data_IF_683381478076
#
_entry.id   IF_683381478076
#
_cell.length_a   1.000
_cell.length_b   1.000
_cell.length_c   1.000
_cell.angle_alpha   90.00
_cell.angle_beta   90.00
_cell.angle_gamma   90.00
#
_symmetry.space_group_name_H-M   'P 1'
#
loop_
_entity.id
_entity.type
_entity.pdbx_description
1 polymer ?
#
# COMPACT_ATOMS: atom_id res chain seq x y z
N UNK A 1 -36.58 4.40 -7.94
CA UNK A 1 -36.07 5.99 -7.99
C UNK A 1 -35.55 6.90 -9.47
N UNK A 2 -35.62 7.93 -9.67
CA UNK A 2 -34.80 8.57 -10.66
C UNK A 2 -33.10 8.48 -9.90
N UNK A 3 -32.07 8.17 -10.83
CA UNK A 3 -30.85 8.09 -10.44
C UNK A 3 -30.24 9.76 -10.47
N UNK A 4 -30.99 10.27 -10.73
CA UNK A 4 -30.64 12.56 -10.84
C UNK A 4 -31.09 12.95 -9.60
N UNK A 5 -32.12 12.37 -8.32
CA UNK A 5 -32.21 12.79 -7.20
C UNK A 5 -30.94 12.00 -6.11
N UNK A 6 -30.28 11.08 -6.64
CA UNK A 6 -29.00 10.80 -5.48
C UNK A 6 -27.95 11.44 -6.16
N UNK A 7 -27.96 12.27 -6.66
CA UNK A 7 -26.58 13.42 -6.87
C UNK A 7 -26.48 14.87 -5.56
N UNK A 8 -25.74 14.51 -5.27
CA UNK A 8 -25.40 16.14 -4.26
C UNK A 8 -25.81 15.43 -2.98
N UNK A 9 -27.07 14.24 -2.62
CA UNK A 9 -27.03 14.42 -1.39
C UNK A 9 -26.94 12.43 -0.85
N UNK A 10 -25.90 12.37 0.22
CA UNK A 10 -25.04 11.62 1.05
C UNK A 10 -25.72 10.49 1.92
N UNK A 11 -27.07 11.39 1.86
CA UNK A 11 -27.71 10.25 3.15
C UNK A 11 -28.35 9.34 1.88
N UNK A 12 -29.40 10.28 0.62
CA UNK A 12 -29.85 9.55 0.06
C UNK A 12 -29.06 7.99 -0.86
N UNK A 13 -27.46 8.44 -1.12
CA UNK A 13 -26.48 7.86 -1.60
C UNK A 13 -26.42 6.48 -0.41
N UNK A 14 -26.08 6.90 0.42
CA UNK A 14 -25.57 5.79 1.87
C UNK A 14 -26.69 4.60 1.49
N UNK A 15 -28.40 5.19 1.68
CA UNK A 15 -29.62 4.09 1.88
C UNK A 15 -29.53 3.36 0.50
N UNK A 16 -28.90 4.11 -0.85
CA UNK A 16 -28.74 3.27 -2.60
C UNK A 16 -28.25 2.27 -2.02
N UNK A 17 -26.79 2.21 -1.81
CA UNK A 17 -26.00 1.13 -1.28
C UNK A 17 -25.71 0.51 -0.52
N UNK A 18 -26.47 1.06 0.97
CA UNK A 18 -26.86 0.07 1.88
C UNK A 18 -27.74 -1.11 1.03
N UNK A 19 -29.07 -0.73 0.20
CA UNK A 19 -29.56 -1.82 -0.55
C UNK A 19 -29.15 -3.19 -1.13
N UNK A 20 -28.12 -2.20 -1.85
CA UNK A 20 -27.33 -2.47 -2.81
C UNK A 20 -26.21 -3.69 -2.18
N UNK A 21 -26.01 -3.54 -1.36
CA UNK A 21 -25.07 -4.27 -0.42
C UNK A 21 -26.08 -5.77 0.19
N UNK A 22 -27.26 -5.86 -0.17
CA UNK A 22 -28.02 -7.30 0.46
C UNK A 22 -27.83 -7.71 -0.96
N UNK A 23 -27.63 -7.42 -2.52
CA UNK A 23 -27.99 -7.79 -3.55
C UNK A 23 -27.24 -8.67 -4.16
N UNK A 24 -26.94 -10.07 -4.12
CA UNK A 24 -25.70 -10.62 -4.40
C UNK A 24 -25.73 -11.10 -5.91
N UNK A 25 -26.55 -10.66 -6.90
CA UNK A 25 -27.10 -10.33 -8.24
C UNK A 25 -26.21 -9.45 -8.95
N UNK A 26 -26.53 -8.39 -8.14
CA UNK A 26 -25.53 -7.27 -8.73
C UNK A 26 -24.39 -7.07 -7.76
N UNK A 27 -24.08 -7.49 -6.85
CA UNK A 27 -22.37 -7.28 -6.21
C UNK A 27 -21.64 -8.25 -7.16
N UNK A 28 -22.41 -9.47 -7.43
CA UNK A 28 -21.11 -10.42 -8.14
C UNK A 28 -21.07 -9.86 -9.99
N UNK A 29 -21.64 -8.91 -9.98
CA UNK A 29 -21.58 -8.11 -11.27
C UNK A 29 -19.86 -7.88 -11.65
N UNK A 30 -19.58 -7.30 -10.86
CA UNK A 30 -18.02 -6.84 -10.69
C UNK A 30 -17.37 -7.44 -9.47
N UNK A 31 -15.45 -8.29 -9.45
CA UNK A 31 -14.82 -8.78 -9.01
C UNK A 31 -14.59 -7.85 -7.69
N UNK A 32 -14.35 -8.00 -6.80
CA UNK A 32 -13.50 -6.85 -5.84
C UNK A 32 -12.53 -6.39 -6.50
N UNK A 33 -11.22 -6.58 -7.07
CA UNK A 33 -10.48 -5.98 -7.41
C UNK A 33 -11.12 -4.59 -8.44
N UNK A 34 -11.76 -5.45 -9.89
CA UNK A 34 -12.41 -4.29 -10.63
C UNK A 34 -13.84 -3.42 -9.98
N UNK A 35 -14.13 -3.65 -8.55
CA UNK A 35 -14.93 -2.84 -8.16
C UNK A 35 -14.31 -1.49 -7.14
N UNK A 36 -13.06 -2.01 -6.52
CA UNK A 36 -11.85 -1.46 -6.15
C UNK A 36 -10.80 -0.42 -7.08
N UNK A 37 -10.83 -1.15 -8.34
CA UNK A 37 -9.80 -0.13 -9.36
C UNK A 37 -10.23 0.71 -10.09
N UNK A 38 -11.49 0.14 -10.76
CA UNK A 38 -12.56 1.44 -11.75
C UNK A 38 -13.59 1.82 -10.74
N UNK A 39 -13.57 1.75 -9.24
CA UNK A 39 -14.36 2.63 -8.36
C UNK A 39 -15.97 2.28 -8.82
N UNK A 40 -16.23 0.93 -8.60
CA UNK A 40 -17.30 0.88 -9.24
C UNK A 40 -18.64 0.32 -8.47
N UNK A 41 -19.68 0.51 -8.23
CA UNK A 41 -20.80 -0.36 -7.77
C UNK A 41 -22.18 -0.83 -8.65
N UNK A 42 -22.43 -1.75 -9.16
CA UNK A 42 -23.78 -1.79 -9.94
C UNK A 42 -25.00 -1.80 -8.96
N UNK A 43 -25.79 -0.32 -9.15
CA UNK A 43 -26.78 -0.30 -8.72
C UNK A 43 -28.29 -0.87 -9.03
N UNK A 44 -28.61 -1.18 -10.43
CA UNK A 44 -29.75 -2.35 -11.03
C UNK A 44 -29.05 -2.13 -12.41
N UNK A 45 -30.03 -3.66 -13.13
CA UNK A 45 -29.74 -3.71 -14.32
C UNK A 45 -31.45 -3.68 -15.19
N UNK A 46 -31.53 -2.62 -16.21
CA UNK A 46 -32.63 -2.90 -16.59
C UNK A 46 -32.46 -3.33 -18.42
N UNK A 47 -32.96 -3.11 -19.31
CA UNK A 47 -33.49 -3.68 -20.46
C UNK A 47 -32.02 -2.49 -21.19
N UNK A 48 -32.05 -0.86 -20.98
CA UNK A 48 -31.37 0.05 -21.08
C UNK A 48 -30.09 0.10 -20.55
N UNK A 49 -29.75 -1.02 -20.03
CA UNK A 49 -28.21 -1.35 -19.09
C UNK A 49 -28.39 -1.40 -18.15
N UNK A 50 -27.41 -1.14 -17.24
CA UNK A 50 -26.80 -0.98 -15.77
C UNK A 50 -26.47 0.69 -15.36
N UNK A 51 -27.08 0.72 -14.35
CA UNK A 51 -26.97 1.91 -13.58
C UNK A 51 -25.60 1.66 -12.73
N UNK A 52 -24.37 2.20 -12.43
CA UNK A 52 -23.73 1.97 -11.37
C UNK A 52 -23.07 3.22 -10.52
N UNK A 53 -22.96 3.25 -9.80
CA UNK A 53 -22.27 4.19 -8.76
C UNK A 53 -20.73 4.20 -8.93
N UNK A 54 -20.40 5.38 -9.00
CA UNK A 54 -18.73 6.08 -9.56
C UNK A 54 -18.41 7.08 -8.53
N UNK A 55 -17.24 6.49 -8.76
CA UNK A 55 -16.51 7.81 -8.00
C UNK A 55 -16.57 9.71 -8.78
N UNK A 56 -16.50 10.76 -8.04
CA UNK A 56 -16.14 11.59 -9.06
C UNK A 56 -15.25 11.63 -9.91
N UNK A 57 -15.19 11.99 -11.42
CA UNK A 57 -14.18 12.21 -12.91
C UNK A 57 -13.74 10.86 -13.22
N UNK A 58 -14.40 9.94 -12.70
CA UNK A 58 -13.95 8.56 -13.64
C UNK A 58 -13.43 8.33 -14.73
N UNK A 59 -12.03 8.06 -14.99
CA UNK A 59 -11.86 8.22 -16.42
C UNK A 59 -12.65 7.82 -17.42
N UNK A 60 -11.92 8.14 -18.68
CA UNK A 60 -13.24 7.18 -19.94
C UNK A 60 -12.41 6.09 -20.16
N UNK A 61 -11.66 5.55 -19.91
CA UNK A 61 -10.59 4.53 -19.97
C UNK A 61 -11.35 3.28 -18.89
N UNK A 62 -11.81 3.78 -17.91
CA UNK A 62 -12.17 2.82 -16.73
C UNK A 62 -13.64 2.54 -16.95
N UNK A 63 -14.72 3.60 -17.69
CA UNK A 63 -16.09 3.37 -18.15
C UNK A 63 -15.59 2.32 -19.20
N UNK A 64 -15.28 2.66 -20.45
CA UNK A 64 -14.68 1.73 -21.37
C UNK A 64 -14.73 0.25 -20.82
N UNK A 65 -13.84 0.12 -20.03
CA UNK A 65 -13.61 -1.56 -19.22
C UNK A 65 -15.01 -1.78 -18.99
N UNK A 66 -15.42 -1.29 -17.72
CA UNK A 66 -16.56 -1.54 -17.27
C UNK A 66 -18.06 -2.09 -18.68
N UNK A 67 -17.94 -1.23 -19.50
CA UNK A 67 -18.84 -1.42 -20.51
C UNK A 67 -18.05 -2.97 -21.34
N UNK A 68 -17.32 -3.06 -21.60
CA UNK A 68 -16.20 -4.62 -22.03
C UNK A 68 -16.73 -5.65 -21.21
N UNK A 69 -16.44 -5.73 -19.54
CA UNK A 69 -16.58 -6.29 -18.91
C UNK A 69 -17.81 -6.96 -18.32
N UNK A 70 -18.82 -5.86 -18.48
CA UNK A 70 -20.30 -6.21 -17.94
C UNK A 70 -20.93 -6.19 -19.28
N UNK A 71 -20.54 -6.26 -20.78
CA UNK A 71 -21.43 -6.92 -21.72
C UNK A 71 -22.90 -5.67 -21.88
N UNK A 72 -22.50 -4.62 -21.49
CA UNK A 72 -23.96 -3.89 -21.55
C UNK A 72 -23.91 -2.09 -21.51
N UNK A 73 -24.61 -1.40 -22.02
CA UNK A 73 -24.36 0.03 -21.64
C UNK A 73 -24.29 0.05 -20.17
N UNK A 74 -23.32 0.83 -19.64
CA UNK A 74 -23.06 1.66 -18.23
C UNK A 74 -23.58 3.27 -18.47
N UNK A 75 -24.69 3.19 -17.37
CA UNK A 75 -24.91 4.39 -17.27
C UNK A 75 -24.18 4.91 -15.52
N UNK A 76 -23.39 5.58 -15.82
CA UNK A 76 -22.46 5.73 -14.64
C UNK A 76 -23.33 7.03 -13.51
N UNK A 77 -23.39 7.12 -12.57
CA UNK A 77 -23.98 8.41 -10.99
C UNK A 77 -23.12 8.35 -10.91
N UNK A 78 -22.48 9.81 -10.69
CA UNK A 78 -21.40 9.97 -9.16
C UNK A 78 -22.06 9.67 -7.94
N UNK A 79 -21.40 9.67 -7.12
CA UNK A 79 -21.55 9.28 -5.76
C UNK A 79 -20.46 10.10 -4.68
N UNK A 80 -20.52 10.55 -3.61
CA UNK A 80 -19.45 11.17 -2.76
C UNK A 80 -18.60 10.69 -2.60
N UNK A 81 -17.39 10.81 -2.42
CA UNK A 81 -16.12 9.62 -2.42
C UNK A 81 -15.62 9.09 -1.55
N UNK A 82 -16.55 9.65 0.20
CA UNK A 82 -16.29 8.98 1.12
C UNK A 82 -17.43 7.70 1.32
N UNK A 83 -18.73 8.32 0.77
CA UNK A 83 -19.88 6.91 0.88
C UNK A 83 -19.12 6.03 -0.13
N UNK A 84 -18.96 6.32 -1.20
CA UNK A 84 -18.26 5.00 -2.32
C UNK A 84 -17.12 4.55 -1.38
N UNK A 85 -16.12 4.67 -1.13
CA UNK A 85 -14.75 4.52 -0.05
C UNK A 85 -14.99 3.37 0.86
N UNK A 86 -16.27 3.90 1.63
CA UNK A 86 -16.73 2.87 2.93
C UNK A 86 -17.77 2.02 1.91
N UNK A 87 -18.38 1.83 1.25
CA UNK A 87 -19.12 0.95 0.37
C UNK A 87 -18.16 -0.06 -0.11
N UNK A 88 -17.23 0.22 -1.05
CA UNK A 88 -16.36 -0.60 -1.69
C UNK A 88 -16.13 -1.08 -0.72
N UNK A 89 -15.28 -1.21 0.29
CA UNK A 89 -14.87 -1.61 1.63
C UNK A 89 -15.66 -2.62 1.99
N UNK A 90 -16.69 -2.19 2.31
CA UNK A 90 -17.75 -3.49 2.94
C UNK A 90 -18.28 -4.31 2.36
N UNK A 91 -18.48 -4.09 1.11
CA UNK A 91 -19.54 -4.84 0.32
C UNK A 91 -17.97 -5.86 -0.60
N UNK A 92 -16.95 -5.17 -1.33
CA UNK A 92 -16.17 -5.93 -1.28
C UNK A 92 -15.01 -6.81 -0.75
N UNK A 93 -14.42 -5.45 -0.13
CA UNK A 93 -13.12 -6.00 0.19
C UNK A 93 -13.36 -6.55 1.73
N UNK A 94 -13.93 -6.35 2.59
CA UNK A 94 -14.48 -6.71 4.40
C UNK A 94 -13.08 -6.25 5.02
N UNK A 95 -12.66 -4.70 5.26
CA UNK A 95 -11.51 -4.59 6.09
C UNK A 95 -10.53 -4.76 5.33
N UNK A 96 -10.30 -5.81 4.34
CA UNK A 96 -9.31 -6.64 3.88
C UNK A 96 -8.42 -5.42 2.67
N UNK A 97 -6.53 -5.45 2.54
CA UNK A 97 -6.56 -4.79 1.73
C UNK A 97 -6.87 -5.07 -0.03
N UNK A 98 -6.78 -4.90 -0.96
CA UNK A 98 -6.89 -5.66 -2.20
C UNK A 98 -5.29 -5.53 -3.23
N UNK A 99 -4.55 -6.29 -3.31
CA UNK A 99 -3.32 -6.33 -4.36
C UNK A 99 -3.66 -6.44 -5.90
N UNK A 100 -3.45 -4.89 -6.07
CA UNK A 100 -4.30 -4.89 -7.61
C UNK A 100 -3.00 -5.21 -8.82
N UNK A 101 -2.90 -5.52 -9.70
CA UNK A 101 -1.95 -5.00 -10.77
C UNK A 101 -1.71 -3.37 -10.97
N UNK A 102 0.12 -3.74 -11.63
CA UNK A 102 0.70 -2.49 -11.79
C UNK A 102 1.27 -2.95 -13.32
N UNK A 103 1.23 -1.28 -13.96
CA UNK A 103 1.50 -1.39 -15.41
C UNK A 103 2.57 -0.51 -15.54
N UNK A 104 3.43 -0.59 -16.71
CA UNK A 104 4.52 0.23 -17.50
C UNK A 104 4.63 1.43 -18.25
N UNK A 105 2.99 1.49 -18.76
CA UNK A 105 2.44 2.60 -19.80
C UNK A 105 1.63 3.01 -19.41
N UNK A 106 0.91 4.92 -19.12
CA UNK A 106 -0.11 5.56 -18.92
C UNK A 106 -1.41 4.91 -19.57
N UNK A 107 -1.12 4.35 -20.62
CA UNK A 107 -2.37 4.10 -21.63
C UNK A 107 -2.97 2.54 -21.21
N UNK A 108 -2.41 1.69 -20.52
CA UNK A 108 -2.95 0.42 -19.84
C UNK A 108 -4.16 0.17 -20.32
N UNK A 109 -5.15 1.33 -19.78
CA UNK A 109 -6.60 1.06 -19.67
C UNK A 109 -7.30 0.85 -21.30
N UNK A 110 -6.64 1.42 -22.19
CA UNK A 110 -6.44 1.68 -23.41
C UNK A 110 -6.56 -0.11 -24.21
N UNK A 111 -5.72 -0.76 -23.88
CA UNK A 111 -5.45 -2.09 -24.08
C UNK A 111 -6.09 -3.09 -23.55
N UNK A 112 -7.42 -3.73 -24.39
CA UNK A 112 -7.76 -4.93 -24.01
C UNK A 112 -7.34 -5.87 -23.32
N UNK A 113 -5.81 -6.22 -23.61
CA UNK A 113 -5.13 -7.34 -23.16
C UNK A 113 -4.78 -7.11 -21.91
N UNK A 114 -5.36 -5.82 -21.06
CA UNK A 114 -4.97 -5.58 -19.57
C UNK A 114 -6.26 -6.12 -18.57
N UNK A 115 -7.19 -5.87 -19.28
CA UNK A 115 -8.66 -5.94 -18.92
C UNK A 115 -8.87 -7.08 -17.74
N UNK A 116 -8.23 -8.05 -17.88
CA UNK A 116 -8.57 -9.31 -17.02
C UNK A 116 -7.84 -9.19 -15.97
N UNK A 117 -6.41 -8.42 -16.04
CA UNK A 117 -5.26 -8.26 -15.30
C UNK A 117 -5.98 -7.13 -13.97
N UNK A 118 -6.84 -6.38 -14.59
CA UNK A 118 -7.04 -4.83 -13.84
C UNK A 118 -8.56 -5.55 -13.12
N UNK A 119 -8.78 -6.66 -13.26
CA UNK A 119 -10.27 -6.90 -13.01
C UNK A 119 -9.90 -8.34 -11.63
N UNK A 120 -8.67 -8.44 -11.82
CA UNK A 120 -8.25 -9.37 -10.60
C UNK A 120 -7.56 -9.13 -9.87
N UNK A 121 -7.35 -9.90 -9.00
CA UNK A 121 -6.29 -9.49 -7.58
C UNK A 121 -4.89 -10.16 -7.93
N UNK A 122 -3.89 -9.35 -7.73
CA UNK A 122 -2.29 -9.76 -7.91
C UNK A 122 -2.26 -10.94 -7.46
N UNK A 123 -2.01 -12.00 -7.70
CA UNK A 123 -1.17 -13.11 -6.76
C UNK A 123 0.18 -12.69 -5.85
N UNK A 124 -0.46 -12.98 -4.54
CA UNK A 124 0.83 -12.89 -3.98
C UNK A 124 1.33 -13.99 -3.11
N UNK A 125 2.52 -14.50 -4.60
CA UNK A 125 3.33 -15.74 -4.35
C UNK A 125 4.52 -14.48 -3.52
N UNK A 126 4.59 -14.74 -2.16
CA UNK A 126 5.68 -14.21 -1.16
C UNK A 126 6.64 -15.36 -1.80
N UNK A 127 7.60 -14.41 -2.56
CA UNK A 127 9.08 -14.74 -3.21
C UNK A 127 9.38 -15.57 -2.11
N UNK A 128 9.88 -17.05 -1.96
CA UNK A 128 10.63 -17.64 -1.22
C UNK A 128 11.52 -17.13 -0.03
N UNK A 129 11.24 -17.23 1.39
CA UNK A 129 12.19 -16.62 2.03
C UNK A 129 12.83 -17.52 2.82
N UNK A 130 14.36 -16.48 3.24
CA UNK A 130 15.18 -17.41 3.60
C UNK A 130 16.09 -16.42 4.59
N UNK A 131 16.44 -17.18 5.75
CA UNK A 131 17.51 -16.47 6.92
C UNK A 131 18.18 -17.35 6.94
N UNK A 132 19.97 -17.40 6.81
CA UNK A 132 20.85 -18.01 7.15
C UNK A 132 21.28 -17.51 8.25
N UNK A 133 21.17 -16.11 9.03
CA UNK A 133 21.97 -15.67 9.72
C UNK A 133 22.21 -16.92 10.71
N UNK A 134 23.15 -16.85 12.12
CA UNK A 134 23.43 -17.69 12.89
C UNK A 134 22.78 -17.36 14.44
N UNK A 135 21.84 -18.09 14.96
CA UNK A 135 21.38 -17.61 16.01
C UNK A 135 21.74 -16.79 16.96
N UNK A 136 23.08 -16.75 17.54
CA UNK A 136 24.21 -15.40 17.94
C UNK A 136 24.08 -13.98 17.71
N UNK A 137 23.62 -14.10 16.21
CA UNK A 137 23.30 -12.98 15.36
C UNK A 137 22.49 -12.17 15.11
N UNK A 138 21.89 -10.97 14.61
CA UNK A 138 20.98 -11.05 13.86
C UNK A 138 20.97 -9.61 12.56
N UNK A 139 20.37 -9.23 12.14
CA UNK A 139 20.27 -7.76 11.20
C UNK A 139 19.64 -7.38 11.77
N UNK A 140 20.30 -5.77 11.48
CA UNK A 140 19.35 -4.57 11.65
C UNK A 140 19.43 -3.95 10.06
N UNK A 141 18.44 -3.13 10.19
CA UNK A 141 17.84 -2.53 8.84
C UNK A 141 17.26 -0.99 8.78
N UNK A 142 17.44 -0.18 7.98
CA UNK A 142 16.92 1.07 8.32
C UNK A 142 16.80 1.30 6.96
N UNK A 143 15.58 1.97 7.03
CA UNK A 143 15.12 1.85 5.21
C UNK A 143 14.15 3.63 5.18
N UNK A 144 14.11 4.19 4.67
CA UNK A 144 13.50 5.38 4.46
C UNK A 144 12.73 5.03 2.47
N UNK A 145 11.33 5.18 3.19
CA UNK A 145 10.34 5.22 1.70
C UNK A 145 9.93 6.40 1.25
N UNK A 146 10.23 7.04 -0.15
CA UNK A 146 9.80 8.17 -0.18
C UNK A 146 8.81 7.51 -1.72
N UNK A 147 7.71 8.21 -1.36
CA UNK A 147 5.86 8.04 -3.01
C UNK A 147 6.02 9.14 -3.21
N UNK A 148 5.49 9.51 -4.35
CA UNK A 148 4.87 10.19 -5.45
C UNK A 148 3.38 9.36 -6.02
N UNK A 149 2.27 10.06 -5.76
CA UNK A 149 1.31 9.51 -6.26
C UNK A 149 1.04 11.15 -6.86
N UNK A 150 0.97 10.68 -8.79
CA UNK A 150 0.60 11.63 -9.44
C UNK A 150 -0.76 10.88 -9.94
N UNK A 151 -2.35 11.80 -10.24
CA UNK A 151 -3.42 11.73 -10.23
C UNK A 151 -3.22 12.22 -11.86
N UNK A 152 -3.41 11.31 -12.52
CA UNK A 152 -3.70 11.65 -14.47
C UNK A 152 -4.54 12.06 -14.71
N UNK A 153 -5.15 12.06 -13.85
CA UNK A 153 -7.22 12.35 -14.71
C UNK A 153 -7.81 13.72 -14.03
N UNK A 154 -6.96 13.94 -13.24
CA UNK A 154 -7.26 15.26 -11.93
C UNK A 154 -6.05 16.23 -11.89
N UNK A 155 -6.52 17.57 -12.02
CA UNK A 155 -5.84 18.46 -11.70
C UNK A 155 -5.03 18.71 -10.55
N UNK A 156 -5.80 18.01 -9.90
CA UNK A 156 -4.74 18.48 -8.22
C UNK A 156 -4.51 17.27 -7.59
N UNK A 157 -2.91 17.44 -7.04
CA UNK A 157 -1.97 16.39 -6.77
C UNK A 157 -2.95 15.30 -5.50
N UNK A 158 -2.86 14.07 -5.61
CA UNK A 158 -3.57 13.21 -4.90
C UNK A 158 -3.48 13.71 -3.22
N UNK A 159 -4.15 14.23 -2.23
CA UNK A 159 -4.04 14.12 -1.58
C UNK A 159 -3.94 12.64 -0.71
N UNK A 160 -3.32 12.21 0.11
CA UNK A 160 -3.07 11.00 0.85
C UNK A 160 -3.30 11.86 2.25
N UNK A 161 -4.50 11.62 2.81
CA UNK A 161 -4.97 12.07 4.17
C UNK A 161 -4.50 10.95 5.06
N UNK A 162 -3.30 11.34 6.17
CA UNK A 162 -3.40 11.22 7.72
C UNK A 162 -2.40 11.45 8.14
N UNK A 163 -1.72 12.55 8.70
CA UNK A 163 -0.61 12.29 9.78
C UNK A 163 -0.68 11.53 10.78
N UNK A 164 -0.10 10.49 11.16
CA UNK A 164 -0.38 9.69 12.10
C UNK A 164 1.58 9.85 12.09
N UNK A 165 1.69 10.39 13.34
CA UNK A 165 2.96 10.27 14.27
C UNK A 165 2.36 9.58 15.27
N UNK A 166 3.24 8.46 15.38
CA UNK A 166 2.64 7.42 16.40
C UNK A 166 3.50 8.39 17.79
N UNK A 167 2.30 8.28 18.86
CA UNK A 167 3.26 8.71 20.59
C UNK A 167 4.17 7.94 20.69
N UNK A 168 4.64 7.12 19.79
CA UNK A 168 6.26 7.04 19.71
C UNK A 168 6.67 6.42 19.19
N UNK A 169 8.54 6.70 18.80
CA UNK A 169 9.19 6.86 17.98
C UNK A 169 9.92 5.36 17.91
N UNK A 170 9.44 4.06 17.95
CA UNK A 170 10.47 2.73 17.87
C UNK A 170 11.41 2.91 16.80
N UNK A 171 12.85 2.00 16.78
CA UNK A 171 13.89 2.26 16.18
C UNK A 171 15.17 2.11 16.91
N UNK A 172 16.21 2.01 16.37
CA UNK A 172 17.59 1.65 16.57
C UNK A 172 18.86 2.48 17.07
N UNK A 173 19.72 2.62 17.51
CA UNK A 173 21.02 3.20 17.44
C UNK A 173 22.29 2.59 18.34
N UNK A 174 23.22 3.23 17.65
CA UNK A 174 24.64 2.67 18.04
C UNK A 174 24.72 3.82 19.13
N UNK A 175 25.22 3.18 20.29
CA UNK A 175 25.81 3.40 21.86
C UNK A 175 27.09 3.42 21.63
N UNK A 176 28.28 3.69 21.11
CA UNK A 176 29.54 3.02 21.18
C UNK A 176 29.46 1.58 20.94
N UNK A 177 29.82 0.72 21.28
CA UNK A 177 30.00 -0.60 21.24
C UNK A 177 28.74 -1.33 21.27
N UNK A 178 27.69 -0.73 21.68
CA UNK A 178 26.23 -1.16 21.95
C UNK A 178 25.43 -0.56 20.61
N UNK A 179 24.07 -1.53 20.56
CA UNK A 179 22.83 -1.54 20.16
C UNK A 179 21.88 -1.49 20.50
N UNK A 180 21.13 0.12 21.33
CA UNK A 180 19.59 0.11 21.96
C UNK A 180 18.83 0.19 20.77
N UNK A 181 17.60 -0.60 21.38
CA UNK A 181 16.49 -0.97 20.72
C UNK A 181 15.38 -0.64 21.66
N UNK A 182 14.83 0.09 20.63
CA UNK A 182 13.43 1.13 21.25
C UNK A 182 12.30 0.13 20.55
N UNK A 183 11.45 -0.27 21.52
CA UNK A 183 10.04 -0.96 20.98
C UNK A 183 8.84 -0.48 21.88
N UNK A 184 7.88 -0.17 20.94
CA UNK A 184 6.65 -0.26 21.84
C UNK A 184 6.01 -1.93 22.84
N UNK A 185 6.70 -2.92 22.16
CA UNK A 185 6.27 -4.28 23.10
C UNK A 185 7.48 -4.83 23.34
N UNK A 186 7.20 -6.43 23.35
CA UNK A 186 8.40 -7.34 23.22
C UNK A 186 8.46 -7.64 22.38
N UNK A 187 9.66 -7.97 21.33
CA UNK A 187 10.16 -7.89 20.01
C UNK A 187 10.69 -9.61 20.49
N UNK A 188 10.36 -10.26 19.78
CA UNK A 188 11.17 -11.50 19.62
C UNK A 188 12.42 -12.06 19.67
N UNK A 189 12.95 -12.43 20.93
CA UNK A 189 14.53 -12.35 20.85
C UNK A 189 15.47 -13.24 19.96
N UNK A 190 14.36 -13.90 19.10
CA UNK A 190 15.09 -15.34 17.96
C UNK A 190 14.75 -14.79 16.66
N UNK A 191 14.15 -13.53 16.69
CA UNK A 191 14.24 -12.73 14.83
C UNK A 191 15.04 -12.40 14.65
N UNK A 192 15.63 -13.24 13.43
CA UNK A 192 16.82 -12.68 12.82
C UNK A 192 16.95 -10.99 11.67
N UNK A 193 15.84 -10.52 12.27
CA UNK A 193 15.73 -9.07 11.43
C UNK A 193 14.76 -8.70 12.38
N UNK A 194 15.48 -7.06 12.91
CA UNK A 194 14.83 -6.02 12.64
C UNK A 194 14.75 -4.89 11.73
N UNK A 195 13.64 -4.26 11.18
CA UNK A 195 13.38 -3.42 10.60
C UNK A 195 13.17 -2.16 11.16
N UNK A 196 13.86 -0.87 11.15
CA UNK A 196 13.29 0.20 11.37
C UNK A 196 12.88 1.03 9.93
N UNK A 197 11.49 1.32 9.20
CA UNK A 197 11.18 1.88 8.60
C UNK A 197 10.69 3.14 8.33
N UNK A 198 10.80 4.19 7.66
CA UNK A 198 10.12 6.02 7.60
C UNK A 198 9.49 5.63 6.23
N UNK A 199 8.65 6.47 5.82
CA UNK A 199 8.05 6.55 4.83
C UNK A 199 7.86 8.26 4.66
N UNK A 200 7.94 8.86 3.45
CA UNK A 200 7.62 10.08 3.14
C UNK A 200 6.56 9.94 1.93
N UNK A 201 5.31 10.86 2.06
CA UNK A 201 4.10 10.50 0.85
C UNK A 201 4.28 12.52 0.43
N UNK A 202 4.26 12.60 -0.82
CA UNK A 202 4.68 13.33 -1.02
C UNK A 202 5.12 14.72 -0.75
N UNK A 203 6.13 14.58 0.05
CA UNK A 203 6.81 15.58 0.93
C UNK A 203 6.03 16.30 2.11
N UNK A 204 4.94 15.15 2.73
CA UNK A 204 3.80 16.44 3.54
C UNK A 204 4.06 14.74 4.69
N UNK A 205 4.27 13.49 4.81
CA UNK A 205 3.41 12.65 5.65
C UNK A 205 4.61 11.82 6.20
N UNK A 206 5.26 11.72 7.47
CA UNK A 206 6.27 10.81 8.10
C UNK A 206 5.72 9.99 9.28
N UNK A 207 5.84 8.81 8.45
CA UNK A 207 5.51 7.47 9.26
C UNK A 207 7.04 6.97 10.09
N UNK A 208 7.27 6.71 11.37
CA UNK A 208 8.09 5.65 11.24
C UNK A 208 7.22 4.69 12.07
N UNK A 209 8.40 3.33 12.06
CA UNK A 209 7.77 2.17 12.69
C UNK A 209 9.32 0.97 12.82
N UNK A 210 9.11 0.22 13.58
CA UNK A 210 10.31 -0.76 13.81
C UNK A 210 9.46 -2.12 14.21
N UNK A 211 9.78 -2.85 13.05
CA UNK A 211 9.27 -4.61 13.12
C UNK A 211 10.60 -5.35 13.28
N UNK A 212 10.11 -6.96 13.67
CA UNK A 212 10.48 -7.87 14.36
C UNK A 212 10.06 -9.04 13.63
N UNK A 213 11.07 -9.63 12.59
CA UNK A 213 10.30 -10.80 11.33
C UNK A 213 10.82 -11.98 11.69
N UNK A 214 9.75 -12.71 11.43
CA UNK A 214 10.39 -14.28 11.28
C UNK A 214 10.77 -14.69 10.05
N UNK A 215 11.44 -15.80 9.62
CA UNK A 215 11.89 -16.44 8.39
C UNK A 215 10.75 -16.23 7.81
N UNK A 216 9.47 -16.77 7.68
CA UNK A 216 8.24 -17.44 7.53
C UNK A 216 7.41 -15.84 7.01
N UNK A 217 7.95 -14.83 7.52
CA UNK A 217 6.60 -14.05 7.56
C UNK A 217 7.50 -12.62 6.92
N UNK A 218 8.67 -12.81 6.60
CA UNK A 218 9.98 -11.49 5.98
C UNK A 218 8.44 -10.15 5.10
N UNK A 219 8.30 -9.52 5.53
CA UNK A 219 7.49 -8.10 5.87
C UNK A 219 7.28 -7.71 3.86
N UNK A 220 6.42 -7.44 3.69
CA UNK A 220 6.35 -6.00 2.54
C UNK A 220 6.94 -5.04 3.88
N UNK A 221 8.17 -3.98 3.01
CA UNK A 221 7.99 -2.95 3.59
C UNK A 221 6.93 -2.14 2.87
N UNK A 222 6.13 -2.08 1.68
CA UNK A 222 5.09 -1.75 1.01
C UNK A 222 4.03 -1.96 0.79
N UNK A 223 2.86 -1.97 1.28
CA UNK A 223 1.73 -2.79 1.02
C UNK A 223 0.54 -1.94 -0.20
N UNK A 224 0.52 -2.55 -1.00
CA UNK A 224 0.64 -3.86 -1.79
C UNK A 224 1.63 -4.43 -2.60
N UNK A 225 2.73 -5.49 -2.25
CA UNK A 225 3.85 -5.39 -2.96
C UNK A 225 4.28 -5.01 -3.77
N UNK A 226 4.94 -3.47 -3.39
CA UNK A 226 6.08 -3.15 -4.39
C UNK A 226 7.50 -3.36 -3.86
N UNK A 227 7.86 -3.60 -2.41
CA UNK A 227 8.98 -3.80 -1.64
C UNK A 227 8.92 -4.67 -0.61
N UNK A 228 9.71 -5.67 -1.10
CA UNK A 228 9.66 -7.19 0.32
C UNK A 228 10.68 -7.36 0.67
N UNK A 229 11.46 -7.64 2.19
CA UNK A 229 13.04 -8.14 2.22
C UNK A 229 12.50 -10.10 1.80
N UNK A 230 13.17 -10.67 1.03
CA UNK A 230 13.02 -12.15 0.49
C UNK A 230 14.42 -12.78 1.37
N UNK A 231 14.95 -11.96 2.50
CA UNK A 231 15.83 -12.81 2.69
C UNK A 231 17.43 -12.24 3.42
N UNK A 232 17.77 -12.86 4.52
CA UNK A 232 19.08 -12.78 4.87
C UNK A 232 20.23 -13.31 4.85
N UNK A 233 21.50 -13.71 4.13
CA UNK A 233 22.48 -14.23 3.87
C UNK A 233 23.18 -14.32 5.67
N UNK A 234 24.01 -15.28 5.74
CA UNK A 234 25.14 -15.81 6.66
C UNK A 234 25.78 -14.31 7.04
N UNK A 235 26.30 -13.69 6.22
CA UNK A 235 26.97 -12.95 6.36
C UNK A 235 26.35 -11.30 6.48
N UNK A 236 25.19 -11.05 6.60
CA UNK A 236 23.99 -10.36 6.70
C UNK A 236 24.00 -9.69 5.35
N UNK A 237 23.98 -10.01 4.47
CA UNK A 237 23.50 -9.65 3.13
C UNK A 237 22.20 -9.82 3.25
N UNK A 238 21.10 -8.64 2.24
CA UNK A 238 19.99 -8.46 2.56
C UNK A 238 19.35 -9.02 1.20
N UNK A 239 18.54 -9.64 0.84
CA UNK A 239 17.67 -9.57 -0.54
C UNK A 239 16.66 -8.97 -0.54
N UNK A 240 16.60 -8.08 -1.15
CA UNK A 240 15.62 -6.99 -1.50
C UNK A 240 14.91 -6.89 -2.66
N UNK A 241 13.14 -7.50 -2.53
CA UNK A 241 12.52 -7.82 -4.26
C UNK A 241 12.11 -6.33 -4.10
N UNK A 242 12.38 -5.92 -5.45
CA UNK A 242 11.64 -4.47 -5.99
C UNK A 242 11.50 -4.72 -7.47
N UNK A 243 9.87 -4.81 -7.98
CA UNK A 243 9.52 -4.64 -9.11
C UNK A 243 10.43 -6.01 -9.81
N UNK A 244 10.13 -6.79 -9.59
CA UNK A 244 10.52 -8.24 -10.20
C UNK A 244 12.07 -8.13 -10.35
N UNK A 245 12.67 -7.69 -9.58
CA UNK A 245 13.89 -7.99 -9.51
C UNK A 245 14.67 -7.90 -7.65
N UNK A 246 15.27 -8.73 -7.28
CA UNK A 246 16.21 -9.01 -6.48
C UNK A 246 17.58 -8.10 -6.16
N UNK A 247 17.80 -7.37 -4.88
CA UNK A 247 18.67 -6.42 -5.32
C UNK A 247 19.26 -7.34 -3.69
N UNK A 248 20.98 -6.83 -3.98
CA UNK A 248 21.52 -7.79 -2.84
C UNK A 248 21.71 -6.34 -2.27
N UNK A 249 21.94 -6.03 -0.94
CA UNK A 249 22.43 -5.21 -0.56
C UNK A 249 23.56 -5.78 1.20
N UNK A 250 24.86 -5.53 0.84
CA UNK A 250 25.52 -6.51 1.87
C UNK A 250 25.60 -5.25 2.97
N UNK A 251 26.11 -5.45 4.66
CA UNK A 251 26.59 -4.44 5.46
C UNK A 251 27.05 -3.18 5.52
N UNK A 252 26.77 -1.94 5.44
CA UNK A 252 27.82 -0.82 4.96
C UNK A 252 26.96 -0.40 3.99
N UNK A 253 26.34 -0.53 3.29
CA UNK A 253 25.76 -0.25 1.99
C UNK A 253 24.81 0.71 2.17
N UNK A 254 24.49 1.50 1.60
CA UNK A 254 23.51 2.84 1.60
C UNK A 254 22.84 3.02 0.28
N UNK A 255 22.59 1.60 -0.91
CA UNK A 255 21.57 1.90 -1.85
C UNK A 255 20.38 2.55 -1.74
N UNK A 256 20.52 3.45 -3.16
CA UNK A 256 18.96 3.93 -3.44
C UNK A 256 18.40 3.37 -4.60
N UNK A 257 17.07 3.08 -4.10
CA UNK A 257 16.67 1.90 -5.36
C UNK A 257 15.48 2.58 -5.74
N UNK A 258 14.45 2.47 -6.62
CA UNK A 258 13.46 3.40 -7.46
C UNK A 258 12.68 2.69 -8.67
N UNK A 259 11.57 2.62 -8.10
CA UNK A 259 10.08 2.08 -9.80
C UNK A 259 9.36 3.08 -9.94
N UNK A 260 8.83 3.22 -10.75
CA UNK A 260 7.59 4.01 -11.26
C UNK A 260 6.86 2.90 -12.09
N UNK A 261 5.50 3.27 -12.07
CA UNK A 261 4.48 2.11 -12.15
C UNK A 261 3.56 2.86 -12.69
N UNK A 262 2.30 2.43 -13.03
CA UNK A 262 0.91 2.79 -13.26
C UNK A 262 -0.03 2.31 -12.92
N UNK A 263 -1.10 2.83 -12.00
CA UNK A 263 -2.30 2.07 -11.87
C UNK A 263 -3.93 2.22 -11.91
N UNK A 264 -4.57 1.65 -11.86
CA UNK A 264 -6.28 2.40 -11.65
C UNK A 264 -6.73 1.81 -10.24
N UNK A 265 -7.09 3.03 -10.18
CA UNK A 265 -7.39 3.13 -8.47
C UNK A 265 -8.82 3.98 -8.56
N UNK A 266 -9.92 3.27 -8.14
CA UNK A 266 -11.52 4.25 -8.05
C UNK A 266 -11.60 5.32 -9.00
N UNK A 267 -11.20 4.16 -10.35
CA UNK A 267 -11.67 4.81 -11.50
C UNK A 267 -10.69 6.00 -12.02
N UNK A 268 -9.53 6.35 -11.70
CA UNK A 268 -8.87 7.04 -11.87
C UNK A 268 -7.23 6.04 -11.89
N UNK A 269 -6.67 6.96 -13.19
CA UNK A 269 -5.24 6.51 -13.55
C UNK A 269 -4.17 7.28 -12.24
N UNK A 270 -3.01 6.14 -11.86
CA UNK A 270 -1.97 7.41 -10.87
C UNK A 270 -1.09 6.55 -11.77
N UNK A 271 -0.04 7.53 -11.75
CA UNK A 271 1.76 6.98 -12.10
C UNK A 271 1.95 7.49 -10.54
N UNK A 272 2.85 6.38 -9.85
CA UNK A 272 3.69 6.04 -8.79
C UNK A 272 5.10 5.96 -9.45
N UNK A 273 5.81 6.95 -8.23
CA UNK A 273 6.89 7.05 -8.14
C UNK A 273 7.45 6.41 -6.71
N UNK A 274 8.16 5.34 -6.74
CA UNK A 274 8.77 5.02 -5.43
C UNK A 274 10.33 5.28 -5.74
N UNK A 275 11.15 5.95 -4.27
CA UNK A 275 12.07 5.84 -3.72
C UNK A 275 12.96 4.59 -2.84
N UNK A 276 13.33 3.92 -2.43
CA UNK A 276 13.47 2.75 -1.49
C UNK A 276 15.14 3.60 -1.07
N UNK A 277 15.35 3.85 0.21
CA UNK A 277 16.72 4.39 0.39
C UNK A 277 16.90 3.20 1.37
N UNK A 278 17.76 2.38 1.49
CA UNK A 278 18.37 1.81 2.22
C UNK A 278 19.71 2.71 3.25
N UNK A 279 19.64 2.99 4.50
CA UNK A 279 19.75 3.96 5.19
C UNK A 279 20.69 3.11 5.87
N UNK A 280 21.11 1.64 6.19
CA UNK A 280 21.99 0.84 6.20
C UNK A 280 21.43 -0.01 6.85
N UNK A 281 22.49 -1.34 7.21
CA UNK A 281 22.32 -2.67 7.21
C UNK A 281 23.58 -3.09 8.00
N UNK A 282 23.25 -3.84 9.05
CA UNK A 282 24.50 -4.20 9.83
C UNK A 282 24.10 -5.25 10.62
N UNK A 283 24.91 -6.45 10.30
CA UNK A 283 25.35 -7.82 11.21
C UNK A 283 25.65 -7.60 12.68
N UNK A 284 24.66 -7.53 13.73
CA UNK A 284 24.71 -7.44 14.80
C UNK A 284 25.10 -8.69 16.12
N UNK A 285 26.06 -8.21 17.08
CA UNK A 285 26.02 -9.87 18.13
C UNK A 285 24.88 -9.66 19.09
N UNK A 286 24.11 -10.87 18.98
CA UNK A 286 22.55 -9.98 20.17
C UNK A 286 23.21 -9.86 21.14
N UNK A 287 24.14 -10.17 21.69
CA UNK A 287 24.86 -9.69 23.27
C UNK A 287 24.83 -8.26 22.94
N UNK A 288 25.37 -7.69 21.83
CA UNK A 288 25.70 -6.28 22.01
C UNK A 288 24.45 -5.30 22.08
N UNK A 289 23.16 -5.66 21.97
CA UNK A 289 21.42 -5.35 21.95
C UNK A 289 21.49 -5.02 23.18
N UNK A 290 20.98 -4.05 23.38
CA UNK A 290 20.12 -3.59 24.89
C UNK A 290 18.80 -3.31 24.54
N UNK A 291 18.02 -3.67 24.61
CA UNK A 291 16.15 -3.65 24.75
C UNK A 291 15.73 -2.50 25.34
N UNK A 292 15.34 -1.70 24.97
CA UNK A 292 14.55 -0.28 25.88
C UNK A 292 13.08 0.03 25.71
N UNK A 293 12.81 0.27 26.99
CA UNK A 293 11.30 1.15 26.49
C UNK A 293 10.94 2.23 25.56
N UNK A 294 9.91 1.98 24.81
CA UNK A 294 9.51 3.13 23.89
C UNK A 294 9.95 4.44 24.04
N UNK A 295 10.45 5.13 23.60
CA UNK A 295 10.53 6.55 24.21
C UNK A 295 9.02 7.30 23.57
N UNK A 296 8.60 8.16 24.60
CA UNK A 296 7.38 9.20 24.96
C UNK A 296 7.88 9.89 23.88
N UNK A 297 7.54 10.30 22.71
CA UNK A 297 8.27 11.50 21.59
C UNK A 297 7.45 12.53 22.41
N UNK A 298 8.78 13.39 22.92
CA UNK A 298 8.32 14.81 23.76
C UNK A 298 8.29 15.87 22.33
N UNK A 299 7.55 15.97 21.08
CA UNK A 299 7.36 16.93 20.65
C UNK A 299 8.63 17.21 19.43
N UNK A 300 8.02 17.86 18.71
CA UNK A 300 8.87 17.50 16.92
C UNK A 300 10.48 18.37 17.41
N UNK A 301 10.90 19.28 18.29
CA UNK A 301 12.07 19.80 18.43
C UNK A 301 13.17 18.46 18.53
N UNK A 302 12.71 17.51 19.72
CA UNK A 302 14.12 16.73 19.80
C UNK A 302 14.09 15.43 18.32
N UNK A 303 13.05 15.08 17.74
CA UNK A 303 13.21 14.63 16.77
C UNK A 303 13.66 15.19 15.56
N UNK A 304 13.40 16.25 15.54
CA UNK A 304 13.97 17.64 14.55
C UNK A 304 15.78 17.67 14.73
N UNK A 305 16.17 17.01 16.20
CA UNK A 305 18.07 17.07 16.29
C UNK A 305 17.83 15.95 15.71
N UNK A 306 17.25 14.80 15.75
CA UNK A 306 17.35 12.97 15.51
C UNK A 306 17.46 13.30 13.91
N UNK A 307 16.65 14.18 13.28
CA UNK A 307 16.74 13.43 11.75
C UNK A 307 17.95 14.61 10.93
N UNK A 308 18.74 14.98 11.85
CA UNK A 308 20.05 16.41 11.31
C UNK A 308 20.94 15.55 11.59
N UNK A 309 21.50 14.36 11.70
CA UNK A 309 22.65 13.51 12.63
C UNK A 309 22.40 12.42 11.73
#
# INVERSE_FOLDING_TARGET
>A
MSYEALAGNPEAQQRALSEVAGKASLVRLLPAAGAYSLGAIPLSRDEDGIAVATFPGVCPGALALLRRHLGALVKPVEFDENVMAFFVNKIYLNDRGVNIHTFRTAAFLDDPANDEKILSVKDEHPNPTAAAVDAGHMVLVDVHLSSELDDLDSPQPARLDSWRLGEFCPGFRRDGDRWTIWAAGALPPDSPLFIQYSEDYSGGEFFRDLTAEAVREFPFILFPSEVQILGVAKDGTLDLYLDGKTHQVAPGQTPVLGTEYWLVRHGHRFHRKLKVEVKGVWLVQRKELDFAPPFRGAGAPELRKWLRT
#
